data_IF_732701391294
#
_entry.id   IF_732701391294
#
_cell.length_a   1.000
_cell.length_b   1.000
_cell.length_c   1.000
_cell.angle_alpha   90.00
_cell.angle_beta   90.00
_cell.angle_gamma   90.00
#
_symmetry.space_group_name_H-M   'P 1'
#
loop_
_entity.id
_entity.type
_entity.pdbx_description
1 polymer ?
2 non-polymer ?
3 non-polymer ?
4 non-polymer ?
5 non-polymer ?
6 water ?
#
# COMPACT_ATOMS: atom_id res chain seq x y z
N UNK A 6 -28.53 5.94 -7.87
CA UNK A 6 -29.29 7.10 -8.33
C UNK A 6 -28.35 8.13 -8.96
N UNK A 7 -27.29 8.47 -8.26
CA UNK A 7 -26.40 9.52 -8.69
C UNK A 7 -25.33 8.98 -9.64
N UNK A 8 -24.62 9.93 -10.27
CA UNK A 8 -23.49 9.57 -11.12
C UNK A 8 -22.44 8.78 -10.33
N UNK A 9 -22.09 9.25 -9.14
CA UNK A 9 -21.05 8.56 -8.41
C UNK A 9 -21.51 7.18 -7.96
N UNK A 10 -22.79 7.04 -7.57
CA UNK A 10 -23.22 5.70 -7.19
C UNK A 10 -23.15 4.76 -8.40
N UNK A 11 -23.43 5.26 -9.60
CA UNK A 11 -23.33 4.41 -10.78
C UNK A 11 -21.89 4.01 -11.04
N UNK A 12 -20.96 4.94 -10.81
CA UNK A 12 -19.55 4.59 -10.95
C UNK A 12 -19.18 3.48 -9.98
N UNK A 13 -19.60 3.61 -8.70
CA UNK A 13 -19.28 2.59 -7.72
C UNK A 13 -19.86 1.24 -8.15
N UNK A 14 -21.05 1.23 -8.74
CA UNK A 14 -21.62 -0.04 -9.17
C UNK A 14 -20.73 -0.71 -10.21
N UNK A 15 -20.18 0.08 -11.14
CA UNK A 15 -19.29 -0.47 -12.14
C UNK A 15 -17.97 -0.90 -11.56
N UNK A 16 -17.54 -0.33 -10.44
CA UNK A 16 -16.26 -0.71 -9.85
C UNK A 16 -16.36 -1.97 -8.99
N UNK A 17 -17.55 -2.45 -8.68
CA UNK A 17 -17.71 -3.62 -7.82
C UNK A 17 -17.05 -4.84 -8.45
N UNK A 18 -16.50 -5.70 -7.58
CA UNK A 18 -15.89 -6.96 -8.03
C UNK A 18 -16.96 -8.02 -8.19
N UNK A 19 -16.87 -8.78 -9.28
CA UNK A 19 -17.76 -9.91 -9.48
C UNK A 19 -17.48 -11.05 -8.49
N UNK A 20 -18.54 -11.61 -7.91
CA UNK A 20 -18.40 -12.73 -7.01
C UNK A 20 -17.71 -13.90 -7.69
N UNK A 21 -18.03 -14.13 -8.96
CA UNK A 21 -17.40 -15.24 -9.65
C UNK A 21 -15.91 -15.00 -9.86
N UNK A 22 -15.54 -13.78 -10.25
CA UNK A 22 -14.11 -13.44 -10.38
C UNK A 22 -13.39 -13.61 -9.07
N UNK A 23 -14.01 -13.20 -7.97
CA UNK A 23 -13.39 -13.34 -6.65
C UNK A 23 -13.16 -14.81 -6.35
N UNK A 24 -14.17 -15.64 -6.61
CA UNK A 24 -14.05 -17.06 -6.24
C UNK A 24 -12.89 -17.69 -6.99
N UNK A 25 -12.83 -17.44 -8.28
CA UNK A 25 -11.76 -18.01 -9.09
C UNK A 25 -10.41 -17.46 -8.65
N UNK A 26 -10.28 -16.14 -8.48
CA UNK A 26 -8.97 -15.56 -8.20
C UNK A 26 -8.48 -15.93 -6.82
N UNK A 27 -9.37 -15.97 -5.83
CA UNK A 27 -8.96 -16.33 -4.47
C UNK A 27 -8.36 -17.73 -4.44
N UNK A 28 -9.02 -18.67 -5.12
CA UNK A 28 -8.53 -20.03 -5.13
C UNK A 28 -7.19 -20.13 -5.84
N UNK A 29 -7.04 -19.42 -6.96
CA UNK A 29 -5.78 -19.47 -7.69
C UNK A 29 -4.64 -18.85 -6.88
N UNK A 30 -4.88 -17.71 -6.23
CA UNK A 30 -3.82 -17.08 -5.44
C UNK A 30 -3.44 -17.94 -4.23
N UNK A 31 -4.42 -18.52 -3.54
CA UNK A 31 -4.13 -19.27 -2.33
C UNK A 31 -3.29 -20.48 -2.67
N UNK A 32 -3.58 -21.12 -3.80
CA UNK A 32 -2.86 -22.31 -4.18
C UNK A 32 -1.39 -22.02 -4.42
N UNK A 33 -1.12 -20.90 -5.11
CA UNK A 33 0.25 -20.56 -5.44
C UNK A 33 0.99 -20.07 -4.21
N UNK A 34 0.36 -19.19 -3.42
CA UNK A 34 1.02 -18.65 -2.23
C UNK A 34 1.33 -19.75 -1.22
N UNK A 35 0.34 -20.60 -0.95
CA UNK A 35 0.56 -21.71 -0.02
C UNK A 35 1.67 -22.62 -0.52
N UNK A 36 1.72 -22.90 -1.82
CA UNK A 36 2.82 -23.69 -2.36
C UNK A 36 4.18 -23.05 -2.10
N UNK A 37 4.32 -21.75 -2.42
CA UNK A 37 5.61 -21.08 -2.26
C UNK A 37 6.01 -21.02 -0.79
N UNK A 38 5.03 -20.84 0.09
CA UNK A 38 5.31 -20.81 1.52
C UNK A 38 5.90 -22.13 1.96
N UNK A 39 5.26 -23.23 1.59
CA UNK A 39 5.74 -24.56 1.93
C UNK A 39 7.15 -24.73 1.40
N UNK A 40 7.38 -24.37 0.14
CA UNK A 40 8.70 -24.64 -0.45
C UNK A 40 9.78 -23.73 0.13
N UNK A 41 9.46 -22.48 0.45
CA UNK A 41 10.46 -21.59 1.04
C UNK A 41 10.88 -22.03 2.42
N UNK A 42 9.97 -22.66 3.17
CA UNK A 42 10.29 -23.22 4.48
C UNK A 42 11.36 -24.31 4.39
N UNK A 43 11.60 -24.88 3.20
CA UNK A 43 12.65 -25.88 3.02
C UNK A 43 14.03 -25.26 2.95
N UNK A 44 14.11 -23.98 2.64
CA UNK A 44 15.41 -23.33 2.59
C UNK A 44 15.83 -22.90 3.99
N UNK A 45 17.10 -23.09 4.34
CA UNK A 45 17.54 -22.78 5.69
C UNK A 45 17.34 -21.31 6.06
N UNK A 46 17.41 -20.40 5.09
CA UNK A 46 17.29 -18.98 5.42
C UNK A 46 15.85 -18.54 5.64
N UNK A 47 14.89 -19.22 5.00
CA UNK A 47 13.51 -18.76 5.02
C UNK A 47 12.61 -19.74 5.75
N UNK A 48 13.24 -20.62 6.53
CA UNK A 48 12.60 -21.64 7.34
C UNK A 48 11.41 -21.08 8.12
N UNK A 49 11.49 -19.83 8.57
CA UNK A 49 10.48 -19.31 9.46
C UNK A 49 9.43 -18.38 8.84
N UNK A 50 9.25 -18.42 7.51
CA UNK A 50 8.38 -17.42 6.87
C UNK A 50 6.94 -17.66 7.27
N UNK A 51 6.18 -16.56 7.39
CA UNK A 51 4.74 -16.64 7.57
C UNK A 51 4.08 -15.62 6.66
N UNK A 52 2.78 -15.84 6.44
CA UNK A 52 2.00 -15.08 5.48
C UNK A 52 1.27 -13.93 6.18
N UNK A 53 1.30 -12.74 5.57
CA UNK A 53 0.38 -11.66 5.94
C UNK A 53 -0.24 -11.09 4.68
N UNK A 54 -1.56 -10.98 4.62
CA UNK A 54 -2.23 -10.53 3.43
C UNK A 54 -2.42 -9.03 3.57
N UNK A 55 -2.09 -8.28 2.52
CA UNK A 55 -2.03 -6.81 2.61
C UNK A 55 -2.64 -6.21 1.37
N UNK A 56 -2.76 -4.89 1.36
CA UNK A 56 -3.18 -4.24 0.12
C UNK A 56 -4.68 -4.24 -0.14
N UNK A 57 -5.07 -3.72 -1.32
CA UNK A 57 -6.46 -3.32 -1.48
C UNK A 57 -7.43 -4.50 -1.50
N UNK A 58 -7.04 -5.67 -1.99
CA UNK A 58 -7.98 -6.77 -2.00
C UNK A 58 -8.38 -7.13 -0.59
N UNK A 59 -7.40 -7.21 0.31
CA UNK A 59 -7.69 -7.63 1.68
C UNK A 59 -8.22 -6.48 2.54
N UNK A 60 -8.20 -5.24 2.02
CA UNK A 60 -8.94 -4.15 2.64
C UNK A 60 -10.29 -3.89 2.00
N UNK A 61 -10.68 -4.74 1.03
CA UNK A 61 -11.99 -4.61 0.36
C UNK A 61 -12.11 -3.26 -0.35
N UNK A 62 -10.99 -2.69 -0.85
CA UNK A 62 -11.10 -1.49 -1.67
C UNK A 62 -10.42 -1.70 -3.03
N UNK A 63 -10.19 -2.96 -3.40
CA UNK A 63 -9.80 -3.25 -4.78
C UNK A 63 -10.98 -2.94 -5.71
N UNK A 64 -10.69 -2.32 -6.84
CA UNK A 64 -11.74 -1.92 -7.78
C UNK A 64 -11.61 -2.65 -9.10
N UNK A 65 -12.76 -2.79 -9.78
CA UNK A 65 -12.91 -3.25 -11.16
C UNK A 65 -12.74 -4.76 -11.33
N UNK A 66 -11.59 -5.29 -10.95
CA UNK A 66 -11.34 -6.70 -11.13
C UNK A 66 -10.43 -7.17 -10.01
N UNK A 67 -10.61 -8.42 -9.50
CA UNK A 67 -9.63 -8.95 -8.51
C UNK A 67 -8.43 -9.56 -9.21
N UNK A 68 -7.60 -8.72 -9.79
CA UNK A 68 -6.48 -9.20 -10.56
C UNK A 68 -5.14 -8.72 -10.03
N UNK A 69 -5.09 -8.25 -8.78
CA UNK A 69 -3.83 -7.80 -8.20
C UNK A 69 -3.91 -7.94 -6.70
N UNK A 70 -3.03 -8.83 -6.18
CA UNK A 70 -3.01 -9.21 -4.78
C UNK A 70 -1.65 -8.89 -4.21
N UNK A 71 -1.63 -8.56 -2.92
CA UNK A 71 -0.40 -8.22 -2.23
C UNK A 71 -0.27 -9.05 -0.98
N UNK A 72 0.91 -9.63 -0.77
CA UNK A 72 1.13 -10.45 0.42
C UNK A 72 2.54 -10.22 0.92
N UNK A 73 2.71 -10.32 2.23
CA UNK A 73 4.04 -10.25 2.79
C UNK A 73 4.42 -11.64 3.26
N UNK A 74 5.64 -12.08 2.97
CA UNK A 74 6.23 -13.26 3.60
C UNK A 74 7.15 -12.73 4.68
N UNK A 75 6.74 -12.84 5.94
CA UNK A 75 7.44 -12.21 7.04
C UNK A 75 8.30 -13.21 7.78
N UNK A 76 9.44 -12.75 8.29
CA UNK A 76 10.36 -13.56 9.08
C UNK A 76 10.65 -12.84 10.38
N UNK A 77 10.54 -13.52 11.52
CA UNK A 77 10.80 -12.81 12.76
C UNK A 77 12.30 -12.89 13.00
N UNK A 78 12.94 -11.74 13.15
CA UNK A 78 14.37 -11.72 13.40
C UNK A 78 14.52 -11.23 14.83
N UNK A 79 14.75 -12.13 15.79
CA UNK A 79 14.84 -11.69 17.19
C UNK A 79 16.16 -10.99 17.45
N UNK A 80 16.14 -10.08 18.42
CA UNK A 80 17.32 -9.28 18.77
C UNK A 80 17.73 -8.43 17.57
N UNK A 81 16.76 -7.70 17.03
CA UNK A 81 16.99 -6.87 15.86
C UNK A 81 17.37 -5.47 16.32
N UNK A 82 18.49 -4.95 15.80
CA UNK A 82 18.99 -3.63 16.16
C UNK A 82 18.94 -2.73 14.92
N UNK A 83 18.28 -1.59 15.04
CA UNK A 83 18.13 -0.74 13.86
C UNK A 83 18.97 0.52 14.01
N UNK A 84 19.41 1.04 12.87
CA UNK A 84 20.09 2.33 12.81
C UNK A 84 19.48 3.12 11.67
N UNK A 85 18.92 4.29 11.98
CA UNK A 85 18.32 5.07 10.93
C UNK A 85 19.39 5.49 9.92
N UNK A 86 19.05 5.38 8.64
CA UNK A 86 19.96 5.80 7.59
C UNK A 86 19.84 7.31 7.35
N UNK A 87 20.92 8.04 7.61
CA UNK A 87 21.11 9.44 7.18
C UNK A 87 19.83 10.29 7.28
N UNK A 88 19.27 10.33 8.50
CA UNK A 88 18.09 11.18 8.84
C UNK A 88 16.92 11.02 7.86
N UNK A 89 16.81 9.88 7.18
CA UNK A 89 15.70 9.68 6.24
C UNK A 89 14.36 9.31 6.90
N UNK A 90 14.36 8.94 8.19
CA UNK A 90 13.17 8.63 8.99
C UNK A 90 12.52 7.29 8.65
N UNK A 91 12.53 6.89 7.38
CA UNK A 91 11.86 5.69 6.96
C UNK A 91 12.79 4.56 6.57
N UNK A 92 14.07 4.82 6.35
CA UNK A 92 15.00 3.77 5.94
C UNK A 92 16.03 3.51 7.03
N UNK A 93 16.38 2.23 7.20
CA UNK A 93 17.19 1.76 8.31
C UNK A 93 18.21 0.72 7.84
N UNK A 94 19.33 0.69 8.56
CA UNK A 94 20.19 -0.47 8.59
C UNK A 94 19.68 -1.43 9.66
N UNK A 95 19.76 -2.72 9.36
CA UNK A 95 19.51 -3.79 10.33
C UNK A 95 20.87 -4.38 10.70
N UNK A 96 21.25 -4.19 11.95
CA UNK A 96 22.45 -4.81 12.49
C UNK A 96 22.12 -6.14 13.12
N UNK A 97 23.06 -7.08 13.00
CA UNK A 97 22.87 -8.43 13.49
C UNK A 97 24.22 -9.02 13.86
N UNK A 105 22.50 -19.32 9.39
CA UNK A 105 21.64 -19.26 8.19
C UNK A 105 21.38 -17.86 7.65
N UNK A 106 21.62 -16.82 8.43
CA UNK A 106 21.53 -15.46 7.94
C UNK A 106 22.88 -14.89 7.56
N UNK A 107 23.95 -15.65 7.78
CA UNK A 107 25.29 -15.13 7.57
C UNK A 107 25.53 -14.80 6.11
N UNK A 108 24.94 -15.60 5.21
CA UNK A 108 25.04 -15.35 3.77
C UNK A 108 24.58 -13.94 3.42
N UNK A 109 23.83 -13.29 4.29
CA UNK A 109 23.31 -11.97 3.96
C UNK A 109 24.08 -10.83 4.61
N UNK A 110 25.12 -11.11 5.38
CA UNK A 110 25.77 -10.05 6.11
C UNK A 110 26.80 -9.36 5.19
N UNK A 111 26.84 -8.04 5.28
CA UNK A 111 27.88 -7.22 4.64
C UNK A 111 28.45 -6.46 5.83
N UNK A 112 29.45 -7.06 6.48
CA UNK A 112 29.89 -6.55 7.78
C UNK A 112 29.03 -7.14 8.89
N UNK A 113 28.55 -6.28 9.78
CA UNK A 113 27.52 -6.65 10.75
C UNK A 113 26.15 -6.18 10.28
N UNK A 114 26.09 -5.62 9.08
CA UNK A 114 24.88 -5.17 8.44
C UNK A 114 24.19 -6.34 7.75
N UNK A 115 22.86 -6.47 7.95
CA UNK A 115 22.12 -7.52 7.27
C UNK A 115 21.62 -6.87 5.98
N UNK A 116 22.17 -7.26 4.83
CA UNK A 116 21.95 -6.53 3.58
C UNK A 116 20.56 -6.81 3.02
N UNK A 117 19.75 -5.76 2.87
CA UNK A 117 18.45 -5.93 2.26
C UNK A 117 18.54 -6.46 0.84
N UNK A 118 19.50 -5.96 0.04
CA UNK A 118 19.52 -6.43 -1.34
C UNK A 118 19.94 -7.89 -1.40
N UNK A 119 20.88 -8.29 -0.55
CA UNK A 119 21.32 -9.69 -0.57
C UNK A 119 20.15 -10.62 -0.23
N UNK A 120 19.33 -10.24 0.76
CA UNK A 120 18.23 -11.14 1.10
C UNK A 120 17.16 -11.18 0.02
N UNK A 121 16.82 -10.02 -0.53
CA UNK A 121 15.84 -9.96 -1.60
C UNK A 121 16.31 -10.74 -2.81
N UNK A 122 17.59 -10.66 -3.13
CA UNK A 122 18.09 -11.40 -4.29
C UNK A 122 17.95 -12.90 -4.10
N UNK A 123 18.23 -13.39 -2.89
CA UNK A 123 18.09 -14.82 -2.63
C UNK A 123 16.63 -15.24 -2.58
N UNK A 124 15.78 -14.39 -1.99
CA UNK A 124 14.35 -14.61 -1.96
C UNK A 124 13.79 -14.73 -3.37
N UNK A 125 14.16 -13.77 -4.22
CA UNK A 125 13.71 -13.80 -5.60
C UNK A 125 14.20 -15.05 -6.32
N UNK A 126 15.45 -15.45 -6.08
CA UNK A 126 16.00 -16.62 -6.78
C UNK A 126 15.27 -17.90 -6.37
N UNK A 127 14.96 -18.07 -5.08
CA UNK A 127 14.27 -19.28 -4.65
C UNK A 127 12.88 -19.32 -5.26
N UNK A 128 12.16 -18.19 -5.23
CA UNK A 128 10.80 -18.16 -5.80
C UNK A 128 10.84 -18.48 -7.28
N UNK A 129 11.83 -17.92 -7.99
CA UNK A 129 11.93 -18.18 -9.43
C UNK A 129 12.13 -19.65 -9.71
N UNK A 130 12.98 -20.30 -8.93
CA UNK A 130 13.20 -21.72 -9.16
C UNK A 130 11.96 -22.54 -8.80
N UNK A 131 11.21 -22.08 -7.81
CA UNK A 131 10.09 -22.89 -7.32
C UNK A 131 8.86 -22.77 -8.21
N UNK A 132 8.59 -21.59 -8.77
CA UNK A 132 7.43 -21.49 -9.65
C UNK A 132 7.68 -22.24 -10.95
N UNK A 133 8.94 -22.45 -11.31
CA UNK A 133 9.24 -23.20 -12.53
C UNK A 133 8.78 -24.65 -12.40
N UNK A 134 8.83 -25.22 -11.19
CA UNK A 134 8.41 -26.59 -10.92
C UNK A 134 6.91 -26.75 -10.78
N UNK A 135 6.15 -25.67 -10.71
CA UNK A 135 4.69 -25.77 -10.72
C UNK A 135 4.25 -26.13 -12.13
N UNK A 136 3.97 -27.42 -12.38
CA UNK A 136 3.52 -27.84 -13.69
C UNK A 136 2.00 -27.81 -13.84
N UNK A 137 1.26 -27.85 -12.72
CA UNK A 137 -0.20 -27.89 -12.73
C UNK A 137 -0.84 -26.54 -13.00
N UNK A 138 -0.10 -25.45 -12.82
CA UNK A 138 -0.58 -24.09 -12.93
C UNK A 138 0.38 -23.30 -13.80
N UNK A 139 -0.13 -22.29 -14.47
CA UNK A 139 0.70 -21.41 -15.27
C UNK A 139 1.09 -20.22 -14.40
N UNK A 140 2.34 -20.20 -13.95
CA UNK A 140 2.85 -19.14 -13.07
C UNK A 140 4.17 -18.63 -13.61
N UNK A 141 4.28 -17.33 -13.80
CA UNK A 141 5.57 -16.77 -14.21
C UNK A 141 5.95 -15.62 -13.27
N UNK A 142 7.25 -15.34 -13.20
CA UNK A 142 7.82 -14.15 -12.60
C UNK A 142 7.84 -12.97 -13.55
N UNK A 143 7.31 -11.85 -13.11
CA UNK A 143 7.39 -10.62 -13.87
C UNK A 143 8.77 -10.01 -13.68
N UNK A 144 9.19 -9.26 -14.67
CA UNK A 144 10.48 -8.58 -14.62
C UNK A 144 10.57 -7.71 -13.39
N UNK A 145 11.75 -7.69 -12.78
CA UNK A 145 12.02 -6.87 -11.61
C UNK A 145 11.70 -5.42 -11.90
N UNK A 146 10.83 -4.80 -11.11
CA UNK A 146 10.53 -3.40 -11.31
C UNK A 146 11.37 -2.58 -10.32
N UNK A 147 12.05 -1.56 -10.85
CA UNK A 147 13.03 -0.84 -10.04
C UNK A 147 12.40 -0.16 -8.84
N UNK A 148 13.13 -0.17 -7.73
CA UNK A 148 12.64 0.43 -6.51
C UNK A 148 11.61 -0.40 -5.77
N UNK A 149 11.18 -1.54 -6.32
CA UNK A 149 10.14 -2.24 -5.58
C UNK A 149 10.74 -3.26 -4.64
N UNK A 150 10.17 -3.45 -3.44
CA UNK A 150 10.62 -4.53 -2.59
C UNK A 150 9.94 -5.85 -2.91
N UNK A 151 8.98 -5.85 -3.86
CA UNK A 151 8.19 -7.05 -4.12
C UNK A 151 8.84 -7.89 -5.20
N UNK A 152 8.59 -9.19 -5.11
CA UNK A 152 8.72 -10.12 -6.24
C UNK A 152 7.33 -10.35 -6.80
N UNK A 153 7.14 -10.12 -8.09
CA UNK A 153 5.80 -10.12 -8.66
C UNK A 153 5.58 -11.34 -9.57
N UNK A 154 4.50 -12.08 -9.31
CA UNK A 154 4.10 -13.23 -10.10
C UNK A 154 2.88 -12.88 -10.94
N UNK A 155 2.73 -13.58 -12.06
CA UNK A 155 1.53 -13.51 -12.89
C UNK A 155 0.96 -14.92 -12.99
N UNK A 156 -0.26 -15.13 -12.49
CA UNK A 156 -0.91 -16.44 -12.52
C UNK A 156 -1.89 -16.47 -13.68
N UNK A 157 -1.75 -17.50 -14.54
CA UNK A 157 -2.70 -17.78 -15.62
C UNK A 157 -2.90 -16.56 -16.52
N UNK A 158 -1.81 -15.88 -16.83
CA UNK A 158 -1.75 -14.67 -17.65
C UNK A 158 -2.64 -13.54 -17.12
N UNK A 159 -3.26 -13.67 -15.94
CA UNK A 159 -4.27 -12.69 -15.57
C UNK A 159 -4.14 -12.05 -14.20
N UNK A 160 -3.65 -12.78 -13.21
CA UNK A 160 -3.67 -12.31 -11.83
C UNK A 160 -2.24 -12.05 -11.39
N UNK A 161 -1.97 -10.81 -10.96
CA UNK A 161 -0.65 -10.43 -10.45
C UNK A 161 -0.64 -10.59 -8.95
N UNK A 162 0.48 -11.09 -8.42
CA UNK A 162 0.65 -11.22 -6.97
C UNK A 162 2.01 -10.62 -6.62
N UNK A 163 2.01 -9.59 -5.77
CA UNK A 163 3.26 -9.00 -5.28
C UNK A 163 3.57 -9.64 -3.96
N UNK A 164 4.75 -10.30 -3.86
CA UNK A 164 5.17 -10.98 -2.64
C UNK A 164 6.33 -10.18 -2.08
N UNK A 165 6.15 -9.60 -0.89
CA UNK A 165 7.20 -8.76 -0.32
C UNK A 165 7.81 -9.47 0.87
N UNK A 166 9.12 -9.71 0.81
CA UNK A 166 9.85 -10.19 1.97
C UNK A 166 9.82 -9.14 3.08
N UNK A 167 9.60 -9.57 4.33
CA UNK A 167 9.60 -8.59 5.40
C UNK A 167 10.26 -9.18 6.63
N UNK A 168 11.03 -8.37 7.32
CA UNK A 168 11.53 -8.79 8.63
C UNK A 168 10.54 -8.29 9.66
N UNK A 169 10.19 -9.14 10.64
CA UNK A 169 9.24 -8.75 11.64
C UNK A 169 9.96 -8.41 12.93
N UNK A 170 9.62 -7.27 13.52
CA UNK A 170 10.16 -6.90 14.83
C UNK A 170 9.04 -6.76 15.83
N UNK A 171 9.19 -7.39 16.99
CA UNK A 171 8.24 -7.18 18.06
C UNK A 171 8.68 -6.13 19.06
N UNK A 172 9.72 -5.37 18.73
CA UNK A 172 10.14 -4.26 19.57
C UNK A 172 9.22 -3.06 19.40
N UNK A 173 9.43 -2.06 20.26
CA UNK A 173 8.67 -0.83 20.13
C UNK A 173 9.00 -0.17 18.80
N UNK A 174 8.01 0.52 18.25
CA UNK A 174 8.20 1.14 16.96
C UNK A 174 9.29 2.20 17.02
N UNK A 175 10.01 2.40 15.91
CA UNK A 175 11.08 3.42 15.88
C UNK A 175 10.59 4.81 16.24
N UNK A 176 11.50 5.62 16.76
CA UNK A 176 11.16 6.98 17.20
C UNK A 176 10.57 7.85 16.09
N UNK A 177 10.86 7.55 14.82
CA UNK A 177 10.29 8.38 13.76
C UNK A 177 8.78 8.22 13.66
N UNK A 178 8.21 7.24 14.30
CA UNK A 178 6.75 7.07 14.30
C UNK A 178 6.06 7.70 15.49
N UNK A 179 6.81 8.30 16.43
CA UNK A 179 6.20 8.72 17.69
C UNK A 179 5.01 9.66 17.49
N UNK A 180 5.06 10.53 16.49
CA UNK A 180 4.01 11.50 16.22
C UNK A 180 3.08 11.09 15.08
N UNK A 181 3.22 9.86 14.56
CA UNK A 181 2.38 9.39 13.49
C UNK A 181 1.16 8.67 14.00
N UNK A 182 0.35 8.17 13.06
CA UNK A 182 -0.87 7.41 13.41
C UNK A 182 -1.75 8.24 14.34
N UNK A 183 -2.11 9.43 13.85
CA UNK A 183 -2.85 10.40 14.66
C UNK A 183 -4.37 10.07 14.62
N UNK A 184 -4.70 8.91 15.19
CA UNK A 184 -6.06 8.37 15.09
C UNK A 184 -6.86 8.59 16.37
N UNK A 185 -6.33 9.34 17.34
CA UNK A 185 -6.97 9.36 18.66
C UNK A 185 -8.37 9.93 18.63
N UNK A 186 -8.64 10.95 17.80
CA UNK A 186 -9.98 11.52 17.79
C UNK A 186 -10.96 10.75 16.91
N UNK A 187 -10.46 9.81 16.14
CA UNK A 187 -11.25 9.04 15.19
C UNK A 187 -11.49 7.64 15.73
N UNK A 188 -10.42 6.85 15.85
CA UNK A 188 -10.50 5.46 16.28
C UNK A 188 -10.22 5.26 17.78
N UNK A 189 -9.77 6.28 18.51
CA UNK A 189 -9.47 6.34 19.94
C UNK A 189 -8.00 6.18 20.30
N UNK A 190 -7.68 6.76 21.45
CA UNK A 190 -6.35 6.63 22.02
C UNK A 190 -6.09 5.19 22.41
N UNK A 191 -7.12 4.48 22.93
CA UNK A 191 -6.84 3.12 23.34
C UNK A 191 -6.54 2.26 22.11
N UNK A 192 -7.20 2.52 20.96
CA UNK A 192 -6.84 1.78 19.75
C UNK A 192 -5.42 2.13 19.29
N UNK A 193 -5.04 3.41 19.33
CA UNK A 193 -3.66 3.75 18.95
C UNK A 193 -2.67 2.97 19.80
N UNK A 194 -2.89 2.94 21.12
CA UNK A 194 -1.98 2.22 21.99
C UNK A 194 -1.94 0.74 21.61
N UNK A 195 -3.11 0.14 21.35
CA UNK A 195 -3.14 -1.27 20.97
C UNK A 195 -2.39 -1.51 19.67
N UNK A 196 -2.58 -0.64 18.67
CA UNK A 196 -1.93 -0.86 17.39
C UNK A 196 -0.42 -0.72 17.51
N UNK A 197 0.04 0.18 18.37
CA UNK A 197 1.50 0.38 18.49
C UNK A 197 2.16 -0.71 19.32
N UNK A 198 1.40 -1.59 19.96
CA UNK A 198 1.97 -2.78 20.58
C UNK A 198 2.13 -3.91 19.58
N UNK A 199 1.62 -3.75 18.34
CA UNK A 199 1.78 -4.79 17.35
C UNK A 199 3.17 -4.72 16.72
N UNK A 200 3.62 -5.78 16.05
CA UNK A 200 4.94 -5.74 15.43
C UNK A 200 5.02 -4.68 14.35
N UNK A 201 6.24 -4.37 13.95
CA UNK A 201 6.43 -3.58 12.74
C UNK A 201 7.31 -4.38 11.79
N UNK A 202 7.34 -3.96 10.52
CA UNK A 202 8.02 -4.71 9.47
C UNK A 202 9.05 -3.84 8.76
N UNK A 203 10.11 -4.51 8.30
CA UNK A 203 11.13 -3.93 7.43
C UNK A 203 11.10 -4.66 6.08
N UNK A 204 11.03 -3.92 4.99
CA UNK A 204 10.99 -4.53 3.67
C UNK A 204 12.19 -4.02 2.87
N UNK A 205 12.62 -4.76 1.84
CA UNK A 205 13.89 -4.44 1.15
C UNK A 205 13.65 -3.42 0.04
N UNK A 206 13.15 -2.26 0.43
CA UNK A 206 13.09 -1.06 -0.40
C UNK A 206 14.19 -0.14 0.11
N UNK A 207 15.07 0.25 -0.79
CA UNK A 207 16.31 0.92 -0.43
C UNK A 207 16.18 2.45 -0.49
N UNK A 208 16.83 3.13 0.46
CA UNK A 208 16.96 4.59 0.39
C UNK A 208 17.68 5.05 -0.87
N UNK A 209 17.26 6.23 -1.35
CA UNK A 209 17.97 6.93 -2.40
C UNK A 209 19.37 7.33 -1.91
N UNK A 210 20.36 7.11 -2.75
CA UNK A 210 21.72 7.58 -2.46
C UNK A 210 22.25 8.21 -3.75
N UNK A 211 22.23 9.54 -3.80
CA UNK A 211 22.59 10.19 -5.05
C UNK A 211 21.60 9.84 -6.14
N UNK A 212 22.13 9.48 -7.31
CA UNK A 212 21.31 8.98 -8.41
C UNK A 212 21.07 7.48 -8.30
N UNK A 213 21.46 6.87 -7.18
CA UNK A 213 21.40 5.44 -7.00
C UNK A 213 20.69 5.09 -5.70
N UNK A 214 21.07 3.94 -5.15
CA UNK A 214 20.39 3.44 -3.95
C UNK A 214 21.39 2.91 -2.95
N UNK A 215 21.02 3.03 -1.67
CA UNK A 215 21.81 2.41 -0.62
C UNK A 215 21.25 1.00 -0.46
N UNK A 216 21.91 0.04 -1.10
CA UNK A 216 21.33 -1.29 -1.29
C UNK A 216 21.31 -2.12 -0.01
N UNK A 217 22.02 -1.72 1.04
CA UNK A 217 21.91 -2.43 2.31
C UNK A 217 20.65 -2.08 3.09
N UNK A 218 19.98 -0.97 2.76
CA UNK A 218 18.97 -0.43 3.66
C UNK A 218 17.59 -1.03 3.42
N UNK A 219 16.78 -0.96 4.48
CA UNK A 219 15.42 -1.48 4.56
C UNK A 219 14.46 -0.32 4.82
N UNK A 220 13.18 -0.55 4.53
CA UNK A 220 12.15 0.47 4.69
C UNK A 220 11.13 0.00 5.71
N UNK A 221 10.75 0.88 6.64
CA UNK A 221 9.69 0.58 7.58
C UNK A 221 8.36 0.39 6.86
N UNK A 222 7.59 -0.59 7.29
CA UNK A 222 6.30 -0.85 6.70
C UNK A 222 5.30 -1.16 7.79
N UNK A 223 4.12 -0.54 7.63
CA UNK A 223 2.96 -0.72 8.50
C UNK A 223 1.74 -1.13 7.70
N UNK A 224 1.95 -1.90 6.63
CA UNK A 224 0.83 -2.31 5.77
C UNK A 224 -0.23 -3.05 6.60
N UNK A 225 0.18 -3.84 7.58
CA UNK A 225 -0.79 -4.55 8.39
C UNK A 225 -1.65 -3.62 9.23
N UNK A 226 -1.11 -2.46 9.65
CA UNK A 226 -1.91 -1.51 10.42
C UNK A 226 -2.88 -0.80 9.49
N UNK A 227 -2.43 -0.49 8.27
CA UNK A 227 -3.36 0.09 7.27
C UNK A 227 -4.57 -0.81 7.03
N UNK A 228 -4.34 -2.14 6.96
CA UNK A 228 -5.45 -3.06 6.73
C UNK A 228 -6.37 -3.05 7.94
N UNK A 229 -5.79 -3.05 9.15
CA UNK A 229 -6.62 -3.10 10.35
C UNK A 229 -7.50 -1.88 10.44
N UNK A 230 -6.97 -0.71 10.02
CA UNK A 230 -7.71 0.53 10.09
C UNK A 230 -8.83 0.49 9.05
N UNK A 231 -8.51 0.11 7.80
CA UNK A 231 -9.54 0.09 6.76
C UNK A 231 -10.65 -0.91 7.09
N UNK A 232 -10.32 -2.03 7.74
CA UNK A 232 -11.35 -3.02 8.01
C UNK A 232 -12.04 -2.81 9.35
N UNK A 233 -11.72 -1.71 10.01
CA UNK A 233 -12.35 -1.41 11.30
C UNK A 233 -12.26 0.11 11.41
N UNK A 234 -13.04 0.79 10.55
CA UNK A 234 -12.71 2.15 10.15
C UNK A 234 -13.63 3.20 10.74
N UNK A 235 -14.60 2.81 11.55
CA UNK A 235 -15.58 3.78 12.05
C UNK A 235 -15.24 4.25 13.46
N UNK A 236 -15.76 5.42 13.83
CA UNK A 236 -15.80 5.78 15.25
C UNK A 236 -16.71 4.81 16.01
N UNK A 237 -17.87 4.49 15.43
CA UNK A 237 -18.73 3.47 15.99
C UNK A 237 -18.17 2.08 15.68
N UNK A 238 -18.17 1.21 16.69
CA UNK A 238 -17.73 -0.16 16.45
C UNK A 238 -18.61 -0.89 15.46
N UNK A 239 -19.87 -0.47 15.28
CA UNK A 239 -20.74 -1.15 14.35
C UNK A 239 -20.87 -0.42 13.03
N UNK A 240 -19.96 0.54 12.73
CA UNK A 240 -19.96 1.19 11.43
C UNK A 240 -19.96 0.15 10.31
N UNK A 241 -20.90 0.29 9.40
CA UNK A 241 -21.06 -0.58 8.24
C UNK A 241 -21.46 -2.01 8.62
N UNK A 242 -21.90 -2.26 9.85
CA UNK A 242 -22.42 -3.57 10.20
C UNK A 242 -23.93 -3.61 10.14
N UNK A 243 -24.58 -2.47 9.92
CA UNK A 243 -26.03 -2.46 9.80
C UNK A 243 -26.45 -1.33 8.87
N UNK A 244 -27.73 -1.39 8.49
CA UNK A 244 -28.25 -0.51 7.45
C UNK A 244 -28.40 0.93 7.92
N UNK A 245 -28.31 1.17 9.22
CA UNK A 245 -28.33 2.54 9.71
C UNK A 245 -26.94 3.16 9.82
N UNK A 246 -25.86 2.39 9.62
CA UNK A 246 -24.49 2.90 9.78
C UNK A 246 -23.60 2.56 8.58
N UNK A 247 -24.12 2.69 7.36
CA UNK A 247 -23.35 2.39 6.15
C UNK A 247 -22.67 3.67 5.72
N UNK A 248 -21.46 3.87 6.20
CA UNK A 248 -20.77 5.10 5.84
C UNK A 248 -20.18 5.01 4.43
N UNK A 249 -19.65 6.13 3.93
CA UNK A 249 -19.09 6.11 2.58
C UNK A 249 -17.58 6.24 2.55
N UNK A 250 -16.89 5.92 3.65
CA UNK A 250 -15.42 6.05 3.65
C UNK A 250 -14.79 5.18 2.56
N UNK A 251 -15.13 3.89 2.51
CA UNK A 251 -14.51 3.00 1.53
C UNK A 251 -14.90 3.39 0.12
N UNK A 252 -16.16 3.77 -0.10
CA UNK A 252 -16.55 4.25 -1.42
C UNK A 252 -15.73 5.46 -1.85
N UNK A 253 -15.41 6.35 -0.94
CA UNK A 253 -14.69 7.54 -1.32
C UNK A 253 -13.24 7.13 -1.70
N UNK A 254 -12.66 6.18 -0.95
CA UNK A 254 -11.32 5.73 -1.30
C UNK A 254 -11.34 5.04 -2.67
N UNK A 255 -12.38 4.24 -2.93
CA UNK A 255 -12.47 3.59 -4.25
C UNK A 255 -12.53 4.62 -5.36
N UNK A 256 -13.34 5.67 -5.18
CA UNK A 256 -13.45 6.70 -6.19
C UNK A 256 -12.17 7.48 -6.39
N UNK A 257 -11.42 7.76 -5.31
CA UNK A 257 -10.13 8.43 -5.46
C UNK A 257 -9.15 7.54 -6.20
N UNK A 258 -9.17 6.24 -5.89
CA UNK A 258 -8.29 5.31 -6.58
C UNK A 258 -8.64 5.26 -8.06
N UNK A 259 -9.94 5.21 -8.38
CA UNK A 259 -10.35 5.16 -9.77
C UNK A 259 -10.00 6.45 -10.51
N UNK A 260 -10.17 7.60 -9.87
CA UNK A 260 -9.76 8.86 -10.49
C UNK A 260 -8.28 8.83 -10.89
N UNK A 261 -7.42 8.39 -9.96
CA UNK A 261 -5.99 8.32 -10.29
C UNK A 261 -5.72 7.23 -11.34
N UNK A 262 -6.34 6.03 -11.17
CA UNK A 262 -6.16 4.96 -12.14
C UNK A 262 -6.51 5.45 -13.55
N UNK A 263 -7.67 6.13 -13.67
CA UNK A 263 -8.08 6.60 -15.01
C UNK A 263 -7.14 7.66 -15.56
N UNK A 264 -6.74 8.63 -14.74
CA UNK A 264 -5.82 9.65 -15.24
C UNK A 264 -4.48 9.07 -15.63
N UNK A 265 -3.96 8.11 -14.85
CA UNK A 265 -2.68 7.50 -15.24
C UNK A 265 -2.82 6.73 -16.53
N UNK A 266 -3.96 6.08 -16.75
CA UNK A 266 -4.17 5.38 -18.02
C UNK A 266 -4.23 6.37 -19.20
N UNK A 267 -4.99 7.45 -19.05
CA UNK A 267 -5.11 8.40 -20.15
C UNK A 267 -3.79 9.08 -20.43
N UNK A 268 -3.03 9.37 -19.38
CA UNK A 268 -1.76 10.08 -19.46
C UNK A 268 -0.58 9.12 -19.36
N UNK A 269 -0.71 7.88 -19.85
CA UNK A 269 0.34 6.91 -19.62
C UNK A 269 1.63 7.32 -20.33
N UNK A 270 1.52 8.11 -21.41
CA UNK A 270 2.68 8.58 -22.15
C UNK A 270 3.18 9.93 -21.67
N UNK A 271 2.58 10.48 -20.63
CA UNK A 271 2.97 11.75 -20.05
C UNK A 271 3.85 11.48 -18.81
N UNK A 272 5.12 11.81 -18.91
CA UNK A 272 6.04 11.56 -17.80
C UNK A 272 5.55 12.17 -16.48
N UNK A 273 4.79 13.27 -16.54
CA UNK A 273 4.40 13.93 -15.30
C UNK A 273 3.56 13.04 -14.41
N UNK A 274 2.92 11.98 -14.93
CA UNK A 274 2.11 11.16 -14.02
C UNK A 274 2.82 9.89 -13.55
N UNK A 275 4.07 9.67 -13.97
CA UNK A 275 4.77 8.41 -13.71
C UNK A 275 4.91 8.12 -12.22
N UNK A 276 5.22 9.13 -11.42
CA UNK A 276 5.54 8.84 -10.03
C UNK A 276 4.35 8.85 -9.09
N UNK A 277 3.15 9.14 -9.58
CA UNK A 277 1.98 9.06 -8.70
C UNK A 277 1.49 7.64 -8.58
N UNK A 278 1.02 7.29 -7.39
CA UNK A 278 0.61 5.92 -7.15
C UNK A 278 -0.63 5.89 -6.29
N UNK A 279 -1.26 4.71 -6.28
CA UNK A 279 -2.42 4.58 -5.40
C UNK A 279 -2.07 4.78 -3.95
N UNK A 280 -0.80 4.56 -3.55
CA UNK A 280 -0.47 4.84 -2.14
C UNK A 280 -0.57 6.30 -1.81
N UNK A 281 -0.35 7.20 -2.78
CA UNK A 281 -0.55 8.62 -2.49
C UNK A 281 -2.01 8.91 -2.14
N UNK A 282 -2.97 8.33 -2.91
CA UNK A 282 -4.35 8.61 -2.55
C UNK A 282 -4.74 7.87 -1.28
N UNK A 283 -4.17 6.68 -1.00
CA UNK A 283 -4.50 6.02 0.25
C UNK A 283 -4.03 6.85 1.45
N UNK A 284 -2.82 7.42 1.35
CA UNK A 284 -2.25 8.21 2.43
C UNK A 284 -3.09 9.45 2.64
N UNK A 285 -3.44 10.14 1.54
CA UNK A 285 -4.27 11.33 1.68
C UNK A 285 -5.63 10.97 2.26
N UNK A 286 -6.15 9.81 1.91
CA UNK A 286 -7.43 9.38 2.47
C UNK A 286 -7.35 9.17 3.98
N UNK A 287 -6.30 8.51 4.46
CA UNK A 287 -6.17 8.40 5.91
C UNK A 287 -6.11 9.78 6.58
N UNK A 288 -5.39 10.76 5.99
CA UNK A 288 -5.36 12.07 6.59
C UNK A 288 -6.75 12.71 6.61
N UNK A 289 -7.56 12.51 5.55
CA UNK A 289 -8.89 13.11 5.56
C UNK A 289 -9.74 12.45 6.62
N UNK A 290 -9.56 11.13 6.86
CA UNK A 290 -10.26 10.49 7.95
C UNK A 290 -9.88 11.09 9.30
N UNK A 291 -8.60 11.42 9.49
CA UNK A 291 -8.18 12.08 10.72
C UNK A 291 -8.81 13.46 10.83
N UNK A 292 -8.90 14.18 9.72
CA UNK A 292 -9.48 15.51 9.73
C UNK A 292 -10.98 15.46 10.01
N UNK A 293 -11.66 14.41 9.53
CA UNK A 293 -13.12 14.25 9.62
C UNK A 293 -13.40 12.97 10.40
N UNK A 294 -13.26 12.99 11.73
CA UNK A 294 -13.27 11.72 12.48
C UNK A 294 -14.65 11.16 12.77
N UNK A 295 -15.73 11.92 12.58
CA UNK A 295 -17.05 11.43 13.00
C UNK A 295 -17.72 10.68 11.86
N UNK A 296 -18.45 9.61 12.21
CA UNK A 296 -19.13 8.84 11.18
C UNK A 296 -20.16 9.71 10.48
N UNK A 297 -20.74 10.68 11.19
CA UNK A 297 -21.68 11.60 10.53
C UNK A 297 -21.05 12.47 9.45
N UNK A 298 -19.73 12.52 9.35
CA UNK A 298 -19.06 13.26 8.29
C UNK A 298 -18.84 12.38 7.07
N UNK A 299 -19.31 11.13 7.12
CA UNK A 299 -19.18 10.16 6.04
C UNK A 299 -20.52 9.47 5.78
N UNK A 300 -21.62 10.20 5.89
CA UNK A 300 -22.93 9.59 5.69
C UNK A 300 -23.10 9.21 4.23
N UNK A 301 -23.72 8.05 3.99
CA UNK A 301 -23.95 7.61 2.62
C UNK A 301 -24.71 8.65 1.82
N UNK A 302 -25.63 9.37 2.47
CA UNK A 302 -26.39 10.37 1.73
C UNK A 302 -25.55 11.55 1.29
N UNK A 303 -24.33 11.70 1.80
CA UNK A 303 -23.48 12.81 1.46
C UNK A 303 -22.31 12.37 0.58
N UNK A 304 -22.45 11.24 -0.14
CA UNK A 304 -21.36 10.70 -0.94
C UNK A 304 -20.66 11.76 -1.77
N UNK A 305 -21.42 12.60 -2.51
CA UNK A 305 -20.76 13.56 -3.40
C UNK A 305 -19.96 14.60 -2.65
N UNK A 306 -20.48 15.07 -1.50
CA UNK A 306 -19.74 15.99 -0.68
C UNK A 306 -18.52 15.33 -0.05
N UNK A 307 -18.68 14.12 0.50
CA UNK A 307 -17.52 13.39 1.01
C UNK A 307 -16.46 13.14 -0.03
N UNK A 308 -16.86 12.78 -1.24
CA UNK A 308 -15.82 12.58 -2.25
C UNK A 308 -15.15 13.89 -2.60
N UNK A 309 -15.93 14.98 -2.65
CA UNK A 309 -15.29 16.27 -2.87
C UNK A 309 -14.28 16.60 -1.75
N UNK A 310 -14.64 16.30 -0.49
CA UNK A 310 -13.70 16.54 0.62
C UNK A 310 -12.38 15.83 0.36
N UNK A 311 -12.47 14.62 -0.18
CA UNK A 311 -11.25 13.88 -0.48
C UNK A 311 -10.48 14.51 -1.63
N UNK A 312 -11.18 14.89 -2.72
CA UNK A 312 -10.50 15.48 -3.87
C UNK A 312 -9.85 16.79 -3.48
N UNK A 313 -10.56 17.64 -2.73
CA UNK A 313 -9.95 18.93 -2.39
C UNK A 313 -8.81 18.77 -1.42
N UNK A 314 -8.86 17.77 -0.52
CA UNK A 314 -7.71 17.53 0.34
C UNK A 314 -6.50 17.11 -0.48
N UNK A 315 -6.71 16.22 -1.45
CA UNK A 315 -5.60 15.79 -2.28
C UNK A 315 -5.04 16.94 -3.10
N UNK A 316 -5.93 17.81 -3.61
CA UNK A 316 -5.48 18.97 -4.34
C UNK A 316 -4.63 19.88 -3.45
N UNK A 317 -5.03 20.02 -2.17
CA UNK A 317 -4.22 20.84 -1.27
C UNK A 317 -2.85 20.22 -1.02
N UNK A 318 -2.79 18.88 -0.91
CA UNK A 318 -1.51 18.19 -0.77
C UNK A 318 -0.61 18.46 -1.96
N UNK A 319 -1.18 18.39 -3.19
CA UNK A 319 -0.39 18.69 -4.38
C UNK A 319 0.11 20.12 -4.38
N UNK A 320 -0.77 21.09 -4.12
CA UNK A 320 -0.39 22.51 -4.20
C UNK A 320 0.66 22.88 -3.16
N UNK A 321 0.56 22.30 -1.96
CA UNK A 321 1.48 22.64 -0.88
C UNK A 321 2.69 21.75 -0.87
N UNK A 322 2.67 20.71 -1.69
CA UNK A 322 3.77 19.74 -1.81
C UNK A 322 3.95 19.00 -0.47
N UNK A 323 2.84 18.73 0.21
CA UNK A 323 2.87 18.07 1.53
C UNK A 323 1.95 16.87 1.52
N UNK A 324 2.54 15.70 1.72
CA UNK A 324 1.78 14.49 1.91
C UNK A 324 2.63 13.62 2.83
N UNK A 325 2.48 13.84 4.13
CA UNK A 325 3.26 13.03 5.07
C UNK A 325 2.85 11.58 5.04
N UNK A 326 3.85 10.71 5.15
CA UNK A 326 3.53 9.32 5.44
C UNK A 326 2.69 9.27 6.70
N UNK A 327 1.61 8.43 6.72
CA UNK A 327 0.69 8.53 7.83
C UNK A 327 1.30 8.05 9.13
N UNK A 328 2.34 7.21 9.04
CA UNK A 328 3.00 6.62 10.20
C UNK A 328 4.29 7.33 10.55
N UNK A 329 4.90 8.00 9.57
CA UNK A 329 6.24 8.57 9.70
C UNK A 329 6.16 10.04 9.25
N UNK A 330 5.75 10.95 10.14
CA UNK A 330 5.36 12.29 9.69
C UNK A 330 6.45 13.10 9.03
N UNK A 331 7.72 12.90 9.37
CA UNK A 331 8.76 13.64 8.71
C UNK A 331 9.19 13.01 7.38
N UNK A 332 8.49 11.97 6.92
CA UNK A 332 8.74 11.44 5.59
C UNK A 332 7.66 12.00 4.67
N UNK A 333 8.04 12.96 3.81
CA UNK A 333 7.08 13.66 2.93
C UNK A 333 7.06 13.00 1.55
N UNK A 334 5.93 12.29 1.28
CA UNK A 334 5.82 11.60 0.00
C UNK A 334 5.79 12.58 -1.17
N UNK A 335 5.41 13.84 -0.91
CA UNK A 335 5.39 14.84 -1.98
C UNK A 335 6.57 15.78 -1.90
N UNK A 336 7.67 15.36 -1.30
CA UNK A 336 8.85 16.20 -1.28
C UNK A 336 9.33 16.44 -2.70
N UNK A 337 9.91 17.62 -2.93
CA UNK A 337 10.49 17.83 -4.25
C UNK A 337 11.64 16.87 -4.52
N UNK A 338 12.24 16.27 -3.49
CA UNK A 338 13.26 15.24 -3.71
C UNK A 338 12.69 13.99 -4.37
N UNK A 339 11.39 13.77 -4.24
CA UNK A 339 10.74 12.58 -4.76
C UNK A 339 9.94 12.87 -6.01
N UNK A 340 9.20 13.99 -6.04
CA UNK A 340 8.38 14.32 -7.20
C UNK A 340 8.58 15.80 -7.57
N UNK A 341 8.89 16.08 -8.84
CA UNK A 341 9.11 17.48 -9.26
C UNK A 341 7.85 18.31 -9.09
N UNK A 342 8.06 19.59 -8.77
CA UNK A 342 6.94 20.52 -8.65
C UNK A 342 6.09 20.54 -9.93
N UNK A 343 6.75 20.52 -11.09
CA UNK A 343 6.05 20.56 -12.37
C UNK A 343 5.06 19.41 -12.51
N UNK A 344 5.43 18.24 -11.98
CA UNK A 344 4.57 17.07 -12.07
C UNK A 344 3.38 17.20 -11.15
N UNK A 345 3.58 17.72 -9.91
CA UNK A 345 2.44 17.98 -9.05
C UNK A 345 1.49 19.01 -9.66
N UNK A 346 2.02 20.09 -10.26
CA UNK A 346 1.17 21.07 -10.90
C UNK A 346 0.40 20.44 -12.04
N UNK A 347 1.05 19.57 -12.80
CA UNK A 347 0.34 18.92 -13.91
C UNK A 347 -0.82 18.08 -13.39
N UNK A 348 -0.61 17.27 -12.36
CA UNK A 348 -1.71 16.49 -11.84
C UNK A 348 -2.79 17.40 -11.26
N UNK A 349 -2.39 18.52 -10.62
CA UNK A 349 -3.35 19.50 -10.09
C UNK A 349 -4.25 19.99 -11.20
N UNK A 350 -3.66 20.29 -12.34
CA UNK A 350 -4.43 20.75 -13.48
C UNK A 350 -5.47 19.72 -13.90
N UNK A 351 -5.06 18.46 -14.02
CA UNK A 351 -6.00 17.46 -14.51
C UNK A 351 -7.10 17.16 -13.50
N UNK A 352 -6.76 17.14 -12.21
CA UNK A 352 -7.79 16.87 -11.21
C UNK A 352 -8.74 18.06 -11.11
N UNK A 353 -8.21 19.30 -11.16
CA UNK A 353 -9.09 20.48 -11.15
C UNK A 353 -10.07 20.42 -12.32
N UNK A 354 -9.59 20.02 -13.50
CA UNK A 354 -10.48 19.89 -14.64
C UNK A 354 -11.57 18.88 -14.35
N UNK A 355 -11.22 17.74 -13.76
CA UNK A 355 -12.27 16.77 -13.48
C UNK A 355 -13.25 17.30 -12.46
N UNK A 356 -12.75 17.93 -11.40
CA UNK A 356 -13.66 18.47 -10.39
C UNK A 356 -14.59 19.53 -10.98
N UNK A 357 -14.07 20.39 -11.85
CA UNK A 357 -14.84 21.49 -12.40
C UNK A 357 -15.83 21.04 -13.43
N UNK A 358 -15.72 19.81 -13.92
CA UNK A 358 -16.55 19.34 -15.02
C UNK A 358 -17.31 18.07 -14.64
N UNK A 359 -17.43 17.79 -13.34
CA UNK A 359 -18.23 16.68 -12.83
C UNK A 359 -17.64 15.34 -13.28
N UNK A 360 -16.31 15.26 -13.29
CA UNK A 360 -15.58 14.00 -13.48
C UNK A 360 -15.94 13.26 -14.75
N UNK A 361 -15.73 13.89 -15.91
CA UNK A 361 -15.95 13.18 -17.16
C UNK A 361 -15.06 11.97 -17.32
N UNK A 362 -13.91 11.89 -16.63
CA UNK A 362 -13.08 10.70 -16.76
C UNK A 362 -13.78 9.47 -16.19
N UNK A 363 -14.85 9.65 -15.43
CA UNK A 363 -15.62 8.52 -14.91
C UNK A 363 -16.65 8.00 -15.91
N UNK A 364 -16.99 8.78 -16.93
CA UNK A 364 -18.01 8.38 -17.90
C UNK A 364 -17.53 7.17 -18.70
N UNK A 365 -18.45 6.24 -18.96
CA UNK A 365 -18.09 5.10 -19.82
C UNK A 365 -18.07 5.48 -21.29
N UNK A 366 -19.00 6.34 -21.73
CA UNK A 366 -19.10 6.72 -23.14
C UNK A 366 -19.24 8.23 -23.30
X LIG B 1 -4.20 -1.23 -5.79
X LIG B 1 -5.63 -1.46 -5.61
X LIG B 1 -3.92 -0.24 -6.97
X LIG B 1 -3.44 -2.51 -5.97
X LIG B 1 -2.89 -1.17 -3.14
X LIG B 1 -3.18 -0.41 -1.90
X LIG B 1 -3.11 -2.69 -3.04
X LIG B 1 -3.72 -0.45 -4.39
X LIG B 1 -0.11 -1.70 -4.00
X LIG B 1 0.69 -0.74 -4.82
X LIG B 1 -0.55 -3.00 -4.67
X LIG B 1 -1.38 -0.91 -3.42
X LIG B 1 0.67 -1.98 -2.68
X LIG B 1 0.14 -2.92 -1.75
X LIG B 1 0.31 -2.33 -0.36
X LIG B 1 1.73 -2.16 -0.13
X LIG B 1 -0.27 -0.96 -0.12
X LIG B 1 -1.64 -1.00 0.27
X LIG B 1 0.57 -0.45 1.04
X LIG B 1 0.13 -1.05 2.26
X LIG B 1 1.94 -1.00 0.67
X LIG B 1 2.69 -0.01 -0.11
X LIG B 1 2.67 0.17 -1.47
X LIG B 1 3.37 1.21 -1.88
X LIG B 1 3.89 1.73 -0.71
X LIG B 1 4.73 2.83 -0.45
X LIG B 1 5.22 3.62 -1.41
X LIG B 1 5.03 3.09 0.84
X LIG B 1 4.56 2.29 1.79
X LIG B 1 3.75 1.22 1.67
X LIG B 1 3.47 1.00 0.39
X LIG C 1 6.75 0.06 -3.66
X LIG C 1 5.30 -0.07 -5.65
X LIG C 1 5.09 -1.18 -6.40
X LIG C 1 3.35 -1.07 -8.14
X LIG C 1 1.35 -2.35 -7.92
X LIG C 1 3.34 -3.08 -4.81
X LIG C 1 5.90 -2.08 1.01
X LIG C 1 5.34 -2.91 0.08
X LIG C 1 5.37 -2.45 -1.22
X LIG C 1 5.94 -1.22 -1.61
X LIG C 1 6.50 -0.42 -0.63
X LIG C 1 6.48 -0.89 0.68
X LIG C 1 6.60 0.32 -5.14
X LIG C 1 3.79 -1.54 -6.91
X LIG C 1 2.11 -1.46 -8.69
X LIG C 1 2.97 -2.47 -6.23
X LIG C 1 5.91 -2.50 2.33
X LIG C 1 5.92 -0.85 -2.98
X LIG C 1 1.82 -2.85 -6.76
X LIG C 1 2.58 -3.93 -4.38
X LIG C 1 4.32 -2.57 -4.25
X LIG C 1 6.06 -1.89 -6.62
X LIG C 1 7.64 0.68 -3.05
X LIG C 1 7.14 0.08 1.92
X LIG D 1 -18.33 2.45 7.84
X LIG E 1 0.85 -4.50 -5.53
X LIG F 1 -2.53 -3.98 -4.68
#
# INVERSE_FOLDING_TARGET
DAAPGASKLRAVLEKLKLSRDDISTAAGMVKGVVDHLLLRLKCDSAFRGVGLLNTGSYYEHVKISAPNEFDVMFKLEVPRIQLEEYSNTRAYYFVKFKRNPKENHLSQFLEGEILSASKMLSKFRKIIKEEINDIKDTDVIMKRKRGGSPAVTLLISEKISVDITLALESKSSWPASTQEGLRIQNWLSAKVRKQLRLKPFYLVPKHAKEGNGFQEETWRLSFSHIEKEILNNHGKSKTCCENKEEKCCRKDCLKLMKYLLEQLKERFKDEEHLDKFSSYHVKTAFFHVCTQNPQDSQWDRKDLGLCFDNCVTYFLQCLRTEKLENYFIPEFNLFSSNLIDKRSKEFLTKQIEYERNNEFPVFDEF
ANP PG O1G O2G O3G PB O1B O2B N3B PA O1A O2A O3A O5' C5' C4' O4' C3' O3' C2' O2' C1' N9 C8 N7 C5 C6 N6 N1 C2 N3 C4
A1BJH C10 N12 C13 C15 C17 C20 C02 C03 C04 C05 C06 C07 C11 C14 C16 C19 F01 N09 N18 O21 O22 O23 O24 CL08
ZN ZN
MN MN
MN MN
#
